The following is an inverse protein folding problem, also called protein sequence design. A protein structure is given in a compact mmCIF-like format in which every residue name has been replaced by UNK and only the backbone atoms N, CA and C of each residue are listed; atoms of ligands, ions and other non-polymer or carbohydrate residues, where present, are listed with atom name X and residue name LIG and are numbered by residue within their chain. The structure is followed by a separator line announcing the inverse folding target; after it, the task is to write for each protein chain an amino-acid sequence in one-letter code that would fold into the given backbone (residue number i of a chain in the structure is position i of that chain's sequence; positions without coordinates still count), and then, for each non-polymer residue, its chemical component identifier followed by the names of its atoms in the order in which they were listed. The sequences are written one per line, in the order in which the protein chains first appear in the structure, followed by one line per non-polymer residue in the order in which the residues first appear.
data_IF_897716990425
#
_entry.id   IF_897716990425
#
_cell.length_a   1.000
_cell.length_b   1.000
_cell.length_c   1.000
_cell.angle_alpha   90.00
_cell.angle_beta   90.00
_cell.angle_gamma   90.00
#
_symmetry.space_group_name_H-M   'P 1'
#
loop_
_entity.id
_entity.type
_entity.pdbx_description
1 polymer ?
#
# COMPACT_ATOMS: atom_id res chain seq x y z
N UNK A 1 -37.45 27.13 2.41
CA UNK A 1 -36.24 26.82 1.40
C UNK A 1 -36.82 26.52 -0.21
N UNK A 2 -36.03 26.87 -1.19
CA UNK A 2 -36.11 26.83 -2.33
C UNK A 2 -35.81 25.67 -2.60
N UNK A 3 -36.46 24.40 -3.79
CA UNK A 3 -36.23 23.06 -4.04
C UNK A 3 -34.97 22.86 -4.83
N UNK A 4 -34.86 23.91 -5.85
CA UNK A 4 -34.44 24.28 -6.95
C UNK A 4 -32.88 24.51 -6.52
N UNK A 5 -32.71 25.69 -5.26
CA UNK A 5 -31.34 25.72 -4.82
C UNK A 5 -30.43 24.81 -3.70
N UNK A 6 -31.74 23.93 -3.20
CA UNK A 6 -31.02 22.60 -2.54
C UNK A 6 -30.61 21.77 -2.89
N UNK A 7 -31.43 21.83 -4.09
CA UNK A 7 -30.61 20.27 -5.31
C UNK A 7 -29.55 20.79 -6.07
N UNK A 8 -29.34 22.53 -6.37
CA UNK A 8 -28.23 22.70 -7.21
C UNK A 8 -27.01 22.31 -6.37
N UNK A 9 -27.37 23.17 -4.85
CA UNK A 9 -26.28 23.16 -3.95
C UNK A 9 -25.58 21.31 -3.61
N UNK A 10 -26.54 20.77 -3.15
CA UNK A 10 -26.48 19.64 -3.10
C UNK A 10 -25.94 18.64 -4.04
N UNK A 11 -25.99 18.79 -5.37
CA UNK A 11 -25.08 17.80 -6.68
C UNK A 11 -23.80 18.51 -6.54
N UNK A 12 -23.49 19.88 -6.53
CA UNK A 12 -22.35 20.59 -6.25
C UNK A 12 -21.60 19.95 -5.19
N UNK A 13 -22.26 19.73 -4.06
CA UNK A 13 -21.45 19.44 -2.91
C UNK A 13 -21.16 18.16 -2.89
N UNK A 14 -21.86 17.26 -3.94
CA UNK A 14 -21.75 16.14 -4.23
C UNK A 14 -20.58 15.65 -4.76
N UNK A 15 -20.46 16.17 -6.55
CA UNK A 15 -19.12 16.32 -6.98
C UNK A 15 -17.91 16.87 -6.67
N UNK A 16 -17.60 18.14 -5.92
CA UNK A 16 -16.82 18.12 -4.65
C UNK A 16 -16.45 17.16 -4.03
N UNK A 17 -17.38 16.77 -3.17
CA UNK A 17 -17.12 15.71 -2.24
C UNK A 17 -16.48 14.59 -3.04
N UNK A 18 -17.01 14.00 -3.35
CA UNK A 18 -16.50 12.69 -3.99
C UNK A 18 -15.03 12.58 -4.95
N UNK A 19 -14.78 14.28 -5.73
CA UNK A 19 -13.76 14.05 -6.40
C UNK A 19 -12.54 14.29 -5.10
N UNK A 20 -12.87 14.68 -4.62
CA UNK A 20 -11.58 15.23 -2.80
C UNK A 20 -11.55 13.95 -2.31
N UNK A 21 -12.41 13.02 -2.01
CA UNK A 21 -12.48 11.77 -1.16
C UNK A 21 -11.77 10.46 -1.80
N UNK A 22 -11.70 10.47 -3.63
CA UNK A 22 -11.39 9.77 -4.21
C UNK A 22 -9.87 10.18 -3.99
N UNK A 23 -9.10 11.46 -4.03
CA UNK A 23 -7.79 11.94 -4.29
C UNK A 23 -7.42 11.63 -2.72
N UNK A 24 -7.84 12.17 -1.77
CA UNK A 24 -7.73 12.58 -0.06
C UNK A 24 -7.46 10.79 -0.14
N UNK A 25 -8.38 9.75 -0.32
CA UNK A 25 -8.56 8.69 -0.31
C UNK A 25 -7.36 7.40 -0.50
N UNK A 26 -6.81 8.22 -1.93
CA UNK A 26 -6.02 7.44 -2.59
C UNK A 26 -4.63 7.44 -1.65
N UNK A 27 -4.34 8.60 -1.72
CA UNK A 27 -3.60 9.54 -0.76
C UNK A 27 -3.23 8.35 0.50
N UNK A 28 -4.01 9.11 1.30
CA UNK A 28 -3.98 7.98 2.52
C UNK A 28 -3.93 6.43 2.64
N UNK A 29 -4.62 6.01 1.77
CA UNK A 29 -4.04 4.46 1.76
C UNK A 29 -2.98 3.81 1.15
N UNK A 30 -2.30 4.70 0.29
CA UNK A 30 -0.36 4.74 0.22
C UNK A 30 0.14 4.88 1.09
N UNK A 31 -0.14 6.28 2.62
CA UNK A 31 0.40 6.32 3.70
C UNK A 31 0.14 5.28 4.35
N UNK A 32 -0.50 4.38 4.51
CA UNK A 32 -1.18 3.44 5.13
C UNK A 32 -0.59 2.11 4.50
N UNK A 33 0.08 2.23 3.86
CA UNK A 33 0.70 0.95 2.92
C UNK A 33 -0.45 0.10 2.00
N UNK A 34 -1.42 0.07 2.00
CA UNK A 34 -2.31 -0.33 0.95
C UNK A 34 -2.15 -0.75 -0.33
N UNK A 35 -1.71 -1.97 -0.63
CA UNK A 35 -1.33 -2.48 -1.71
C UNK A 35 -2.26 -2.11 -2.99
N UNK A 36 -1.75 -1.53 -4.17
CA UNK A 36 -2.17 -1.42 -5.35
C UNK A 36 -2.17 -2.48 -6.43
N UNK A 37 -1.48 -3.25 -5.95
CA UNK A 37 -1.80 -4.47 -7.06
C UNK A 37 -2.94 -5.24 -8.04
N UNK A 38 -2.86 -4.47 -9.02
CA UNK A 38 -4.09 -4.95 -10.25
C UNK A 38 -4.62 -3.33 -10.48
N UNK A 39 -4.46 -2.63 -9.54
CA UNK A 39 -5.42 -1.88 -9.38
C UNK A 39 -6.61 -1.51 -8.22
N UNK A 40 -6.22 -3.07 -7.62
CA UNK A 40 -7.49 -3.43 -6.91
C UNK A 40 -7.77 -2.34 -5.77
N UNK A 41 -7.41 -1.17 -5.26
CA UNK A 41 -7.28 -0.32 -3.86
C UNK A 41 -7.97 0.57 -5.28
N UNK A 42 -7.55 1.11 -6.15
CA UNK A 42 -7.73 2.14 -6.93
C UNK A 42 -8.80 2.22 -7.23
N UNK A 43 -9.45 0.85 -7.73
CA UNK A 43 -11.02 0.64 -8.15
C UNK A 43 -11.88 0.28 -7.04
N UNK A 44 -11.38 -0.32 -6.03
CA UNK A 44 -12.12 0.21 -4.59
C UNK A 44 -12.53 1.60 -4.32
N UNK A 45 -11.44 2.41 -4.43
CA UNK A 45 -11.67 3.91 -3.82
C UNK A 45 -12.98 4.40 -5.41
N UNK A 46 -12.55 4.14 -6.83
CA UNK A 46 -13.32 4.88 -7.63
C UNK A 46 -15.09 3.95 -7.46
N UNK A 47 -14.87 2.82 -7.42
CA UNK A 47 -16.60 2.08 -7.75
C UNK A 47 -17.12 1.91 -6.29
N UNK A 48 -16.52 2.38 -4.79
CA UNK A 48 -17.27 2.18 -3.68
C UNK A 48 -17.30 3.60 -2.99
N UNK A 49 -16.01 4.04 -2.66
CA UNK A 49 -15.73 5.14 -1.52
C UNK A 49 -15.93 6.39 -2.37
N UNK A 50 -16.15 6.97 -3.64
CA UNK A 50 -16.26 7.97 -4.57
C UNK A 50 -17.76 7.68 -4.71
N UNK A 51 -18.29 6.87 -5.09
CA UNK A 51 -20.15 7.17 -5.06
C UNK A 51 -20.85 7.14 -3.55
N UNK A 52 -20.08 6.43 -2.52
CA UNK A 52 -20.41 6.68 -1.24
C UNK A 52 -20.00 7.86 -0.44
N UNK A 53 -18.99 8.68 -0.60
CA UNK A 53 -18.75 10.18 -0.70
C UNK A 53 -19.96 10.79 -1.28
N UNK A 54 -20.14 10.41 -2.99
CA UNK A 54 -20.94 11.55 -3.76
C UNK A 54 -22.41 11.37 -3.02
N UNK A 55 -22.98 10.66 -2.30
CA UNK A 55 -24.19 9.90 -1.51
C UNK A 55 -23.80 10.92 -0.44
N UNK A 56 -22.72 10.98 0.25
CA UNK A 56 -22.85 11.64 1.23
C UNK A 56 -22.64 13.46 1.29
N UNK A 57 -22.20 14.10 0.36
CA UNK A 57 -21.82 15.25 -0.07
C UNK A 57 -23.63 15.68 -0.90
N UNK A 58 -24.09 14.79 -1.57
CA UNK A 58 -26.09 14.91 -1.89
C UNK A 58 -26.36 15.11 -0.07
N UNK A 59 -26.36 14.45 0.70
CA UNK A 59 -26.92 14.87 2.21
C UNK A 59 -26.35 15.91 2.79
N UNK A 60 -25.04 16.26 2.71
CA UNK A 60 -24.58 17.13 3.38
C UNK A 60 -25.13 17.95 2.51
N UNK A 61 -25.44 18.66 1.33
CA UNK A 61 -26.02 19.54 0.85
C UNK A 61 -27.40 19.95 0.64
N UNK A 62 -28.01 18.80 0.97
CA UNK A 62 -29.81 18.98 1.37
C UNK A 62 -29.91 19.66 2.93
N UNK A 63 -28.96 18.65 3.66
CA UNK A 63 -28.91 19.19 5.05
C UNK A 63 -29.17 20.86 5.42
N UNK A 64 -27.53 21.23 4.52
CA UNK A 64 -27.38 22.77 5.34
C UNK A 64 -28.19 23.61 4.66
N UNK A 65 -28.52 23.44 3.27
CA UNK A 65 -29.39 24.22 2.35
C UNK A 65 -30.75 24.35 3.29
N UNK A 66 -31.00 22.90 3.57
CA UNK A 66 -32.24 23.18 4.56
C UNK A 66 -31.98 23.73 5.74
N UNK A 67 -30.46 23.95 7.05
CA UNK A 67 -30.46 24.57 7.85
C UNK A 67 -30.40 26.37 7.67
N UNK A 68 -30.06 26.44 6.58
CA UNK A 68 -29.55 28.03 6.41
C UNK A 68 -31.33 28.57 5.81
N UNK A 69 -32.18 28.10 5.42
CA UNK A 69 -33.17 28.47 4.93
C UNK A 69 -33.10 29.55 3.70
N UNK A 70 -32.37 28.38 2.79
CA UNK A 70 -32.06 29.13 1.33
C UNK A 70 -33.09 29.65 0.60
N UNK A 71 -34.03 30.37 0.44
CA UNK A 71 -35.20 30.69 0.18
C UNK A 71 -35.29 31.74 -1.20
N UNK A 72 -34.14 32.54 -1.58
CA UNK A 72 -33.21 33.32 -2.78
C UNK A 72 -31.85 32.99 -3.08
N UNK A 73 -31.53 32.91 -4.11
CA UNK A 73 -30.46 32.91 -5.23
C UNK A 73 -29.32 33.82 -4.21
N UNK A 74 -29.43 34.89 -3.54
CA UNK A 74 -28.30 35.36 -3.00
C UNK A 74 -27.55 34.08 -2.14
N UNK A 75 -28.48 33.44 -1.38
CA UNK A 75 -28.26 32.77 -0.21
C UNK A 75 -27.18 31.23 -1.08
N UNK A 76 -27.49 31.16 -2.13
CA UNK A 76 -26.48 29.78 -2.85
C UNK A 76 -25.51 29.79 -2.39
N UNK A 77 -24.71 31.20 -2.70
CA UNK A 77 -22.77 31.30 -2.45
C UNK A 77 -22.49 30.72 -0.94
N UNK A 78 -23.70 31.51 0.64
CA UNK A 78 -23.63 30.88 1.58
C UNK A 78 -23.54 29.37 1.63
N UNK A 79 -25.07 28.84 1.27
CA UNK A 79 -25.41 27.29 1.46
C UNK A 79 -24.35 26.30 1.09
N UNK A 80 -23.40 26.61 -0.37
CA UNK A 80 -22.43 25.96 -0.75
C UNK A 80 -21.19 26.02 -0.46
N UNK A 81 -21.41 26.80 0.24
CA UNK A 81 -20.03 27.04 0.88
C UNK A 81 -19.92 26.52 2.69
N UNK A 82 -20.98 26.83 3.00
CA UNK A 82 -21.22 25.93 4.23
C UNK A 82 -21.10 24.16 4.22
N UNK A 83 -22.27 23.44 3.08
CA UNK A 83 -22.52 22.22 2.71
C UNK A 83 -20.87 21.61 2.50
N UNK A 84 -20.30 22.49 1.40
CA UNK A 84 -18.63 22.23 1.06
C UNK A 84 -17.75 21.78 2.05
N UNK A 85 -17.87 23.39 3.01
CA UNK A 85 -17.22 22.77 4.25
C UNK A 85 -16.99 22.15 4.91
N UNK A 86 -18.58 21.61 5.20
CA UNK A 86 -18.61 20.63 6.28
C UNK A 86 -17.83 19.16 5.58
N UNK A 87 -18.39 19.53 4.47
CA UNK A 87 -18.13 17.80 3.99
C UNK A 87 -16.62 17.74 3.68
N UNK A 88 -15.80 18.52 3.60
CA UNK A 88 -14.64 18.94 3.10
C UNK A 88 -13.83 18.19 4.51
N UNK A 89 -14.61 19.28 6.06
CA UNK A 89 -13.92 19.03 6.88
C UNK A 89 -14.22 17.50 7.90
N UNK A 90 -15.30 17.13 7.19
CA UNK A 90 -15.69 15.35 7.54
C UNK A 90 -14.44 14.37 7.02
N UNK A 91 -14.08 14.90 5.42
CA UNK A 91 -12.71 14.31 4.78
C UNK A 91 -11.60 14.89 6.04
N UNK A 92 -11.10 15.48 6.26
CA UNK A 92 -9.73 15.83 6.70
C UNK A 92 -9.76 15.10 8.00
N UNK A 93 -10.93 15.42 8.94
CA UNK A 93 -10.59 14.50 10.36
C UNK A 93 -10.72 13.17 10.35
N UNK A 94 -11.62 12.28 9.19
CA UNK A 94 -11.23 10.85 8.81
C UNK A 94 -10.30 10.71 8.36
N UNK A 95 -9.73 11.69 7.21
CA UNK A 95 -8.47 10.98 6.39
C UNK A 95 -7.07 11.45 7.70
N UNK A 96 -7.17 12.53 8.56
CA UNK A 96 -6.07 12.71 9.93
C UNK A 96 -6.26 11.30 10.83
N UNK A 97 -7.31 11.08 11.02
CA UNK A 97 -7.35 9.92 12.15
C UNK A 97 -6.67 8.77 11.58
N UNK A 98 -6.61 8.27 10.04
CA UNK A 98 -6.24 7.30 9.62
C UNK A 98 -4.63 7.79 9.38
N UNK A 99 -4.38 9.01 9.17
CA UNK A 99 -3.02 9.28 9.08
C UNK A 99 -1.98 9.70 10.15
N UNK A 100 -2.64 9.22 11.39
CA UNK A 100 -2.01 9.61 12.69
C UNK A 100 -1.38 8.03 13.17
N UNK A 101 -2.37 6.64 12.63
CA UNK A 101 -2.00 5.71 12.83
C UNK A 101 -0.66 4.70 11.53
N UNK A 102 -0.69 5.80 9.90
CA UNK A 102 0.26 5.22 9.38
C UNK A 102 1.64 4.96 9.80
N UNK A 103 2.44 3.87 8.96
CA UNK A 103 3.59 3.61 9.48
C UNK A 103 4.75 4.69 9.06
N UNK A 104 5.40 4.70 9.41
CA UNK A 104 6.39 6.02 9.28
C UNK A 104 7.95 5.68 8.14
N UNK A 105 7.67 5.88 7.06
CA UNK A 105 8.24 5.49 6.02
C UNK A 105 9.89 6.04 6.71
N UNK A 106 10.72 5.24 6.40
CA UNK A 106 12.17 5.47 6.33
C UNK A 106 12.56 5.93 5.18
N UNK A 107 13.38 7.16 5.21
CA UNK A 107 14.13 8.17 4.12
C UNK A 107 15.32 8.60 4.65
N UNK A 108 16.32 7.88 3.98
CA UNK A 108 17.73 8.62 3.86
C UNK A 108 17.68 9.56 2.58
N UNK A 109 18.65 10.47 3.18
CA UNK A 109 18.98 11.55 1.76
C UNK A 109 17.75 11.96 0.99
N UNK A 110 16.36 11.92 1.80
CA UNK A 110 15.41 12.38 0.93
C UNK A 110 14.83 11.52 -0.31
N UNK A 111 15.53 9.84 -0.41
CA UNK A 111 14.79 9.18 -0.82
C UNK A 111 14.37 7.66 0.39
N UNK A 112 13.25 6.92 -0.17
CA UNK A 112 12.96 6.10 0.31
C UNK A 112 13.58 4.94 0.12
N UNK A 113 14.06 4.35 1.13
CA UNK A 113 14.25 2.74 1.14
C UNK A 113 13.64 1.49 0.55
N UNK A 114 14.24 0.87 -0.02
CA UNK A 114 13.89 -0.42 -0.67
C UNK A 114 15.07 -1.40 0.09
N UNK A 115 14.17 -2.74 0.35
CA UNK A 115 14.71 -4.07 0.88
C UNK A 115 14.83 -4.59 -0.48
N UNK A 116 16.00 -4.69 -1.18
CA UNK A 116 16.25 -5.87 -2.04
C UNK A 116 16.13 -7.30 -1.20
N UNK A 117 15.95 -7.98 -2.50
CA UNK A 117 15.75 -9.69 -1.47
C UNK A 117 16.46 -10.28 -3.08
N UNK A 118 17.51 -11.06 -2.73
CA UNK A 118 17.24 -12.00 -3.62
C UNK A 118 17.59 -13.64 -3.29
N UNK A 119 16.83 -14.25 -4.04
CA UNK A 119 16.35 -15.61 -3.32
C UNK A 119 16.62 -17.18 -4.29
N UNK A 120 17.70 -17.52 -3.78
CA UNK A 120 18.59 -18.61 -4.92
C UNK A 120 17.72 -20.00 -4.48
N UNK A 121 16.98 -20.61 -5.21
CA UNK A 121 16.53 -21.78 -5.04
C UNK A 121 16.60 -22.47 -6.33
N UNK A 122 17.14 -23.68 -5.38
CA UNK A 122 17.60 -24.87 -6.46
C UNK A 122 16.81 -25.27 -7.55
N UNK A 123 17.03 -25.41 -8.61
CA UNK A 123 16.33 -25.83 -9.96
C UNK A 123 15.67 -26.93 -9.98
N UNK A 124 15.85 -27.59 -8.75
CA UNK A 124 15.41 -29.25 -8.66
C UNK A 124 14.36 -29.07 -8.07
N UNK A 125 14.17 -27.82 -7.28
CA UNK A 125 12.70 -27.26 -6.39
C UNK A 125 11.67 -26.64 -7.43
N UNK A 126 12.35 -26.30 -8.67
CA UNK A 126 11.43 -25.60 -9.59
C UNK A 126 10.01 -26.00 -10.74
N UNK A 127 8.83 -26.52 -10.24
CA UNK A 127 8.14 -27.14 -11.40
C UNK A 127 8.48 -27.01 -12.48
N UNK A 128 8.35 -28.60 -13.32
CA UNK A 128 8.40 -28.21 -14.73
C UNK A 128 8.05 -27.32 -15.53
N UNK A 129 6.78 -26.74 -14.98
CA UNK A 129 5.33 -25.75 -15.99
C UNK A 129 5.42 -24.29 -15.33
N UNK A 130 6.70 -23.97 -14.92
CA UNK A 130 7.00 -22.41 -14.50
C UNK A 130 5.43 -21.44 -15.04
N UNK A 131 5.39 -21.60 -16.31
CA UNK A 131 4.42 -21.04 -16.92
C UNK A 131 3.01 -21.10 -16.70
N UNK A 132 2.31 -22.08 -16.21
CA UNK A 132 1.18 -22.10 -15.85
C UNK A 132 0.60 -22.29 -14.32
N UNK A 133 1.89 -21.51 -13.41
CA UNK A 133 2.09 -20.96 -12.07
C UNK A 133 1.59 -19.85 -11.41
N UNK A 134 0.41 -19.86 -10.84
CA UNK A 134 0.65 -18.70 -9.79
C UNK A 134 2.05 -17.88 -9.75
N UNK A 135 1.92 -16.58 -10.52
CA UNK A 135 3.08 -16.14 -10.31
C UNK A 135 3.59 -15.67 -8.91
N UNK A 136 4.72 -16.14 -8.52
CA UNK A 136 5.87 -16.11 -7.35
C UNK A 136 5.51 -14.54 -6.76
N UNK A 137 5.48 -15.19 -5.22
CA UNK A 137 5.06 -13.34 -4.37
C UNK A 137 6.00 -13.27 -3.66
N UNK A 138 6.49 -12.50 -3.15
CA UNK A 138 7.11 -11.82 -1.76
C UNK A 138 6.27 -10.92 -1.12
N UNK A 139 6.51 -11.12 0.07
CA UNK A 139 5.99 -9.62 0.87
C UNK A 139 6.96 -9.60 2.37
N UNK A 140 6.77 -8.55 2.66
CA UNK A 140 7.51 -8.26 3.76
C UNK A 140 6.76 -8.14 5.22
N UNK A 141 6.84 -8.62 6.25
CA UNK A 141 6.19 -8.32 7.09
C UNK A 141 7.00 -7.63 8.61
N UNK A 142 6.84 -6.33 8.83
CA UNK A 142 7.56 -5.77 9.94
C UNK A 142 6.81 -5.37 11.22
N UNK A 143 5.72 -5.99 11.02
CA UNK A 143 4.58 -5.72 12.56
C UNK A 143 3.44 -6.14 11.77
N UNK A 144 2.40 -6.05 13.29
CA UNK A 144 0.66 -6.09 12.39
C UNK A 144 0.36 -5.18 11.87
N UNK A 145 1.25 -3.97 11.73
CA UNK A 145 0.58 -2.78 10.53
C UNK A 145 1.66 -2.58 9.21
N UNK A 146 2.44 -2.86 9.21
CA UNK A 146 3.40 -2.88 8.20
C UNK A 146 4.05 -4.01 7.36
N UNK A 147 2.80 -4.99 6.73
CA UNK A 147 2.69 -5.96 6.08
C UNK A 147 3.06 -5.43 4.56
N UNK A 148 4.16 -5.55 3.46
CA UNK A 148 3.78 -5.17 2.11
C UNK A 148 4.15 -6.11 1.04
N UNK A 149 3.30 -6.03 0.18
CA UNK A 149 3.96 -7.16 -1.21
C UNK A 149 4.96 -6.44 -1.77
N UNK A 150 5.77 -6.87 -2.21
CA UNK A 150 6.90 -6.78 -3.08
C UNK A 150 6.67 -6.79 -4.49
N UNK A 151 7.85 -6.20 -5.61
CA UNK A 151 8.00 -6.59 -6.71
C UNK A 151 8.76 -7.66 -6.92
N UNK A 152 8.49 -8.40 -8.32
CA UNK A 152 9.46 -8.97 -8.46
C UNK A 152 9.80 -8.73 -9.68
N UNK A 153 11.39 -8.52 -9.64
CA UNK A 153 12.05 -7.75 -11.06
C UNK A 153 12.17 -9.15 -12.11
N UNK A 154 11.59 -9.79 -12.98
CA UNK A 154 11.79 -10.64 -13.48
C UNK A 154 12.50 -10.72 -14.67
N UNK A 155 13.32 -9.43 -14.82
CA UNK A 155 14.18 -9.12 -15.72
C UNK A 155 15.37 -9.27 -15.06
N UNK A 156 15.76 -8.91 -13.53
CA UNK A 156 16.95 -9.52 -13.32
C UNK A 156 17.05 -11.17 -12.78
N UNK A 157 16.26 -11.93 -13.33
CA UNK A 157 16.38 -13.43 -12.89
C UNK A 157 16.91 -14.17 -13.43
N UNK A 158 18.33 -14.73 -12.81
CA UNK A 158 18.90 -15.48 -13.71
C UNK A 158 19.23 -16.73 -13.35
N UNK A 159 19.85 -17.83 -14.08
CA UNK A 159 20.36 -19.21 -13.79
C UNK A 159 21.85 -19.07 -13.37
N UNK A 160 22.56 -19.18 -11.86
CA UNK A 160 23.27 -19.41 -12.04
C UNK A 160 23.80 -20.74 -10.82
N UNK A 161 24.59 -21.55 -11.12
CA UNK A 161 25.27 -22.74 -10.73
C UNK A 161 24.33 -23.65 -10.12
N UNK A 162 23.35 -23.79 -10.75
CA UNK A 162 21.98 -24.79 -10.56
C UNK A 162 20.90 -24.07 -9.71
N UNK A 163 21.42 -22.89 -9.54
CA UNK A 163 20.19 -21.95 -8.77
C UNK A 163 19.32 -21.41 -9.57
N UNK A 164 18.30 -20.74 -9.97
CA UNK A 164 17.50 -19.46 -10.07
C UNK A 164 17.26 -18.45 -8.97
N UNK A 165 17.85 -17.26 -9.09
CA UNK A 165 17.57 -16.27 -8.57
C UNK A 165 16.66 -15.53 -9.10
N UNK A 166 16.10 -15.23 -7.87
CA UNK A 166 14.60 -14.42 -8.09
C UNK A 166 14.80 -12.71 -7.35
N UNK A 167 15.05 -12.16 -8.05
CA UNK A 167 15.07 -10.75 -7.24
C UNK A 167 13.60 -10.02 -7.34
N UNK A 168 13.62 -9.60 -5.88
CA UNK A 168 12.65 -8.92 -5.25
C UNK A 168 12.87 -7.82 -4.68
N UNK A 169 11.55 -6.60 -5.08
CA UNK A 169 12.34 -5.10 -4.32
C UNK A 169 10.65 -5.28 -3.13
N UNK A 170 11.30 -4.48 -2.10
CA UNK A 170 10.14 -4.72 -1.04
C UNK A 170 10.43 -3.20 0.03
N UNK A 171 9.36 -2.61 -0.13
CA UNK A 171 9.32 -1.32 0.79
C UNK A 171 9.87 -1.25 2.23
N UNK A 172 10.68 -0.77 2.58
CA UNK A 172 10.62 -0.92 3.44
C UNK A 172 10.62 0.29 4.58
N UNK A 173 9.84 -0.25 5.15
CA UNK A 173 8.67 1.31 5.52
C UNK A 173 9.28 1.48 7.51
N UNK A 174 9.09 0.41 8.08
CA UNK A 174 8.96 0.44 9.80
C UNK A 174 10.33 0.11 9.98
N UNK A 175 10.57 1.11 11.33
CA UNK A 175 11.62 1.19 12.10
C UNK A 175 11.62 -0.58 12.84
N UNK A 176 11.11 -1.39 12.08
CA UNK A 176 10.82 -2.56 13.32
C UNK A 176 12.40 -3.51 13.18
N UNK A 177 12.32 -4.06 14.82
CA UNK A 177 13.27 -4.65 14.68
C UNK A 177 13.22 -6.50 14.26
N UNK A 178 12.00 -6.61 14.27
CA UNK A 178 12.16 -7.73 14.04
C UNK A 178 10.83 -7.55 12.20
N UNK A 179 11.84 -8.43 11.39
CA UNK A 179 11.22 -8.08 10.49
C UNK A 179 11.68 -9.82 9.23
N UNK A 180 10.20 -9.91 8.70
CA UNK A 180 9.98 -11.37 7.88
C UNK A 180 10.12 -11.29 6.63
N UNK A 181 11.01 -11.88 5.84
CA UNK A 181 10.64 -11.95 4.25
C UNK A 181 9.38 -13.21 4.14
N UNK A 182 8.51 -13.17 3.26
CA UNK A 182 7.76 -14.36 2.84
C UNK A 182 8.26 -14.46 1.36
N UNK A 183 8.03 -15.50 1.00
CA UNK A 183 8.32 -15.55 -0.87
C UNK A 183 7.33 -17.20 -0.75
N UNK A 184 6.25 -17.01 -2.02
CA UNK A 184 5.54 -18.03 -2.25
C UNK A 184 5.79 -18.20 -3.23
N UNK A 185 6.73 -19.27 -3.53
CA UNK A 185 6.44 -20.22 -5.06
C UNK A 185 5.33 -20.81 -5.71
N UNK A 186 4.23 -21.28 -4.93
CA UNK A 186 2.99 -22.02 -5.52
C UNK A 186 2.35 -22.01 -4.07
N UNK A 187 1.28 -22.63 -4.60
CA UNK A 187 0.06 -22.67 -3.36
C UNK A 187 0.49 -23.45 -2.53
N UNK A 188 1.58 -24.32 -2.46
CA UNK A 188 2.08 -25.39 -0.87
C UNK A 188 3.25 -25.16 -0.90
N UNK A 189 4.38 -24.02 -1.37
CA UNK A 189 5.73 -23.63 -1.17
C UNK A 189 5.38 -22.35 -0.52
N UNK A 190 5.84 -22.11 0.63
CA UNK A 190 5.57 -20.68 1.60
C UNK A 190 6.68 -21.12 2.44
N UNK A 191 7.83 -19.60 1.91
CA UNK A 191 8.79 -19.62 3.14
C UNK A 191 9.26 -18.90 3.42
N UNK A 192 9.66 -18.35 4.77
CA UNK A 192 10.00 -17.29 5.52
C UNK A 192 11.39 -17.11 5.51
N UNK A 193 12.08 -15.88 5.37
CA UNK A 193 13.33 -15.64 6.06
C UNK A 193 12.71 -14.62 7.74
N UNK A 194 13.46 -15.40 8.34
CA UNK A 194 13.02 -14.82 9.69
C UNK A 194 14.41 -14.24 10.17
N UNK A 195 14.10 -12.98 11.18
CA UNK A 195 15.10 -12.20 11.56
C UNK A 195 16.30 -11.79 10.66
N UNK A 196 15.69 -10.65 9.48
CA UNK A 196 16.74 -10.43 8.70
C UNK A 196 17.95 -9.71 9.32
N UNK A 197 19.13 -9.76 8.88
CA UNK A 197 20.14 -9.16 9.24
C UNK A 197 19.96 -7.57 9.23
N UNK A 198 18.91 -6.76 9.38
CA UNK A 198 19.14 -5.44 8.83
C UNK A 198 18.49 -4.80 10.29
N UNK A 199 19.48 -3.73 10.69
CA UNK A 199 19.19 -3.14 11.99
C UNK A 199 17.68 -2.15 11.69
N UNK A 200 16.99 -1.87 12.65
CA UNK A 200 15.83 -0.99 12.42
C UNK A 200 15.95 0.48 11.76
N UNK A 201 17.27 1.14 11.61
CA UNK A 201 17.45 2.06 10.90
C UNK A 201 18.80 1.44 10.02
N UNK A 202 18.47 1.37 8.95
CA UNK A 202 19.37 0.82 8.27
C UNK A 202 20.38 1.46 8.06
N UNK A 203 21.86 1.50 8.00
CA UNK A 203 23.24 2.17 7.41
C UNK A 203 23.59 2.10 6.58
N UNK A 204 24.70 2.78 6.03
CA UNK A 204 25.41 2.67 4.78
C UNK A 204 25.86 1.03 4.56
N UNK A 205 26.30 0.39 5.74
CA UNK A 205 26.72 -0.96 5.59
C UNK A 205 25.94 -2.20 4.62
N UNK A 206 24.07 -1.80 5.27
CA UNK A 206 23.49 -2.61 4.61
C UNK A 206 23.17 -2.26 3.34
N UNK A 207 23.75 -1.61 2.64
CA UNK A 207 23.77 -1.31 0.93
C UNK A 207 24.79 -2.86 0.29
N UNK A 208 25.69 -2.89 1.39
CA UNK A 208 25.92 -4.44 0.93
C UNK A 208 25.02 -5.58 0.93
N UNK A 209 25.47 -6.41 0.19
CA UNK A 209 24.21 -8.02 -0.05
C UNK A 209 25.06 -8.30 1.40
N UNK A 210 24.10 -9.01 2.26
CA UNK A 210 23.97 -9.79 3.49
C UNK A 210 24.86 -11.10 2.78
N UNK A 211 25.40 -11.90 3.70
CA UNK A 211 25.49 -13.27 3.67
C UNK A 211 24.25 -14.11 3.55
N UNK A 212 24.51 -15.23 2.49
CA UNK A 212 23.30 -16.20 1.96
C UNK A 212 22.83 -17.00 3.53
N UNK A 213 21.17 -16.33 3.44
CA UNK A 213 20.86 -17.59 4.76
C UNK A 213 19.84 -18.39 4.32
N UNK A 214 19.40 -19.20 5.05
CA UNK A 214 18.30 -20.30 4.56
C UNK A 214 17.52 -19.87 5.04
N UNK A 215 15.94 -19.97 4.20
CA UNK A 215 14.81 -20.52 4.41
C UNK A 215 14.19 -21.24 5.34
N UNK A 216 13.18 -20.89 6.25
CA UNK A 216 12.33 -21.19 6.95
C UNK A 216 11.35 -21.93 6.43
N UNK A 217 10.69 -23.18 5.93
CA UNK A 217 8.92 -23.58 5.71
C UNK A 217 8.20 -22.66 6.29
N UNK A 218 7.12 -22.11 5.82
CA UNK A 218 6.26 -21.33 6.95
C UNK A 218 5.47 -21.82 7.12
N UNK A 219 5.06 -23.00 6.36
CA UNK A 219 3.94 -24.15 6.74
C UNK A 219 4.11 -24.73 7.91
N UNK A 220 5.18 -25.14 8.18
CA UNK A 220 5.69 -25.76 10.03
C UNK A 220 5.81 -24.94 10.67
N UNK A 221 5.22 -25.43 11.90
CA UNK A 221 5.17 -25.00 12.80
C UNK A 221 6.98 -24.54 13.92
N UNK A 222 7.28 -25.80 13.12
CA UNK A 222 8.68 -26.19 13.89
C UNK A 222 9.81 -25.52 12.61
N UNK A 223 10.94 -25.13 13.25
CA UNK A 223 12.16 -24.43 12.11
C UNK A 223 13.15 -25.78 11.18
N UNK A 224 12.20 -26.02 10.39
CA UNK A 224 12.38 -26.86 9.06
C UNK A 224 13.09 -25.87 8.01
N UNK A 225 14.30 -25.79 8.17
CA UNK A 225 14.90 -24.58 7.22
C UNK A 225 15.13 -25.37 5.38
N UNK A 226 14.83 -24.68 4.59
CA UNK A 226 15.05 -25.27 2.96
C UNK A 226 16.49 -24.92 3.11
N UNK A 227 16.91 -25.68 1.25
CA UNK A 227 18.00 -25.72 0.82
C UNK A 227 17.95 -24.26 -0.03
N UNK A 228 16.66 -23.72 0.04
CA UNK A 228 16.49 -21.99 -0.31
C UNK A 228 17.44 -21.39 0.50
N UNK A 229 17.74 -20.38 -0.15
CA UNK A 229 18.75 -19.67 0.60
C UNK A 229 18.33 -17.95 -0.07
N UNK A 230 18.18 -17.24 1.42
CA UNK A 230 18.25 -15.49 0.44
C UNK A 230 19.20 -14.72 1.20
N UNK A 231 19.56 -13.54 0.50
CA UNK A 231 20.18 -12.09 0.77
C UNK A 231 19.55 -11.28 0.59
N UNK A 232 19.77 -10.10 1.32
CA UNK A 232 19.20 -8.89 1.63
C UNK A 232 20.33 -8.06 1.52
N UNK A 233 19.56 -6.78 0.68
CA UNK A 233 20.57 -5.53 0.81
C UNK A 233 19.19 -3.90 0.67
N UNK A 234 19.88 -3.36 1.61
CA UNK A 234 19.24 -1.88 1.11
C UNK A 234 19.63 -0.96 0.30
N UNK A 235 18.66 -1.02 -0.92
CA UNK A 235 19.42 0.58 -1.63
C UNK A 235 18.41 1.68 -2.05
N UNK A 236 18.77 2.74 -2.15
CA UNK A 236 17.83 3.97 -2.36
C UNK A 236 16.88 3.73 -3.39
N UNK A 237 15.28 3.79 -3.21
CA UNK A 237 14.42 4.10 -4.78
C UNK A 237 14.95 5.18 -5.52
N UNK A 238 15.37 4.70 -6.85
CA UNK A 238 15.55 5.39 -7.49
C UNK A 238 14.01 5.56 -8.43
N UNK A 239 13.71 7.20 -8.15
CA UNK A 239 12.71 6.98 -8.72
C UNK A 239 12.79 6.86 -10.23
N UNK A 240 12.38 6.10 -11.12
CA UNK A 240 11.93 5.74 -12.39
C UNK A 240 11.24 6.94 -12.86
N UNK A 241 11.92 8.15 -13.82
CA UNK A 241 10.68 9.45 -14.20
C UNK A 241 10.12 9.09 -15.14
#
# INVERSE_FOLDING_TARGET
MSWKIAIVVALLTAFITAITSIIVTNYVADKCGVSDQDGGRSMGIFFFLGPGAFVMGLLFGLLVSYLMHAVEWAHFWKAVGASVGIALGAIVIIAGYFLLDAPIRHVEGGSPLVLEVEIHIPLERIPEHREELDPMRISLYAGPRDNSFGDIDTALNRTENGKLIVTGKLGLNSTSHTRTVSFHVDQNTWLALDHLPITAKPSEKDSAWSTLLPMRDATIAEAHYSDVQARVRVVKRVRVL
#
